data_IF_172167295247
#
_entry.id   IF_172167295247
#
_cell.length_a   1.000
_cell.length_b   1.000
_cell.length_c   1.000
_cell.angle_alpha   90.00
_cell.angle_beta   90.00
_cell.angle_gamma   90.00
#
_symmetry.space_group_name_H-M   'P 1'
#
loop_
_entity.id
_entity.type
_entity.pdbx_description
1 polymer ?
#
# COMPACT_ATOMS: atom_id res chain seq x y z
N UNK A 1 -27.54 8.23 0.01
CA UNK A 1 -27.74 7.62 1.37
C UNK A 1 -27.64 6.14 1.22
N UNK A 2 -26.22 5.65 1.81
CA UNK A 2 -26.26 3.81 1.96
C UNK A 2 -26.94 3.75 3.23
N UNK A 3 -28.13 2.43 2.73
CA UNK A 3 -29.19 2.11 3.39
C UNK A 3 -27.99 1.76 5.08
N UNK A 4 -28.35 2.31 5.84
CA UNK A 4 -27.81 1.74 7.19
C UNK A 4 -27.95 0.41 7.82
N UNK A 5 -28.65 -0.53 7.10
CA UNK A 5 -28.53 -1.84 7.32
C UNK A 5 -27.89 -2.74 6.90
N UNK A 6 -26.36 -2.25 5.99
CA UNK A 6 -25.20 -2.79 5.80
C UNK A 6 -24.64 -3.30 6.79
N UNK A 7 -24.71 -3.80 7.80
CA UNK A 7 -23.37 -3.65 8.99
C UNK A 7 -22.00 -4.45 8.63
N UNK A 8 -21.10 -3.66 8.34
CA UNK A 8 -19.89 -4.09 8.37
C UNK A 8 -19.67 -5.10 9.70
N UNK A 9 -19.56 -6.48 9.04
CA UNK A 9 -18.70 -7.08 10.31
C UNK A 9 -17.04 -6.39 10.78
N UNK A 10 -17.19 -6.75 12.15
CA UNK A 10 -16.06 -6.33 12.80
C UNK A 10 -14.68 -7.06 13.08
N UNK A 11 -13.70 -6.49 13.04
CA UNK A 11 -12.04 -7.30 12.36
C UNK A 11 -11.99 -8.00 12.85
N UNK A 12 -12.56 -8.98 14.23
CA UNK A 12 -12.50 -9.58 15.23
C UNK A 12 -13.18 -11.26 15.00
N UNK A 13 -14.23 -11.18 14.23
CA UNK A 13 -15.14 -11.98 13.99
C UNK A 13 -14.96 -13.25 13.16
N UNK A 14 -13.87 -12.81 12.12
CA UNK A 14 -13.30 -14.15 10.54
C UNK A 14 -12.58 -15.26 11.82
N UNK A 15 -12.75 -16.59 11.29
CA UNK A 15 -11.61 -17.14 11.85
C UNK A 15 -10.58 -17.24 11.15
N UNK A 16 -9.50 -16.99 11.63
CA UNK A 16 -7.97 -16.79 10.76
C UNK A 16 -7.83 -17.90 10.69
N UNK A 17 -7.59 -18.67 10.24
CA UNK A 17 -7.92 -20.60 10.33
C UNK A 17 -8.32 -21.06 8.66
N UNK A 18 -9.12 -20.54 8.02
CA UNK A 18 -9.80 -21.35 7.24
C UNK A 18 -9.07 -20.98 5.55
N UNK A 19 -8.43 -19.62 5.74
CA UNK A 19 -7.67 -19.01 4.05
C UNK A 19 -6.53 -19.19 3.86
N UNK A 20 -5.85 -20.37 4.08
CA UNK A 20 -4.80 -21.16 4.02
C UNK A 20 -4.91 -22.23 2.74
N UNK A 21 -4.12 -22.01 1.33
CA UNK A 21 -4.97 -22.28 0.66
C UNK A 21 -6.49 -22.22 -0.18
N UNK A 22 -6.05 -22.16 -1.69
CA UNK A 22 -7.41 -22.41 -2.64
C UNK A 22 -8.10 -23.57 -1.96
N UNK A 23 -8.51 -23.47 -0.82
CA UNK A 23 -9.42 -24.70 -0.59
C UNK A 23 -10.86 -24.84 -1.51
N UNK A 24 -10.93 -25.86 -2.29
CA UNK A 24 -12.25 -26.04 -2.57
C UNK A 24 -13.37 -25.64 -1.23
N UNK A 25 -13.89 -24.58 -1.21
CA UNK A 25 -14.63 -24.18 -0.15
C UNK A 25 -15.79 -24.75 0.31
N UNK A 26 -15.62 -25.46 1.59
CA UNK A 26 -17.37 -25.67 2.01
C UNK A 26 -18.18 -24.76 1.94
N UNK A 27 -18.83 -24.27 0.86
CA UNK A 27 -20.10 -23.68 0.60
C UNK A 27 -21.24 -24.22 1.44
N UNK A 28 -21.45 -23.31 1.76
CA UNK A 28 -23.35 -23.70 2.41
C UNK A 28 -23.98 -23.57 1.02
N UNK A 29 -24.27 -24.69 0.79
CA UNK A 29 -24.76 -25.48 -0.29
C UNK A 29 -26.39 -24.91 -0.65
N UNK A 30 -27.15 -24.28 0.46
CA UNK A 30 -28.71 -24.04 0.53
C UNK A 30 -28.75 -22.84 -0.04
N UNK A 31 -27.86 -22.05 -0.27
CA UNK A 31 -27.94 -20.76 -0.96
C UNK A 31 -27.49 -20.50 -2.55
N UNK A 32 -27.25 -22.03 -3.39
CA UNK A 32 -27.11 -22.31 -4.47
C UNK A 32 -28.40 -22.69 -5.29
N UNK A 33 -28.78 -22.22 -6.09
CA UNK A 33 -29.70 -22.88 -6.67
C UNK A 33 -29.60 -23.10 -8.42
N UNK A 34 -29.08 -21.93 -8.91
CA UNK A 34 -28.21 -23.00 -10.32
C UNK A 34 -26.57 -22.39 -10.48
N UNK A 35 -26.19 -23.15 -11.83
CA UNK A 35 -24.31 -22.96 -12.06
C UNK A 35 -24.66 -21.46 -12.28
N UNK A 36 -23.76 -20.89 -11.42
CA UNK A 36 -23.48 -19.76 -12.26
C UNK A 36 -24.20 -18.45 -11.32
N UNK A 37 -24.70 -18.88 -10.32
CA UNK A 37 -25.20 -17.69 -9.73
C UNK A 37 -24.51 -17.01 -8.44
N UNK A 38 -24.54 -15.99 -8.18
CA UNK A 38 -23.36 -15.01 -7.67
C UNK A 38 -24.39 -15.09 -6.11
N UNK A 39 -23.47 -15.35 -5.14
CA UNK A 39 -24.88 -15.22 -4.02
C UNK A 39 -24.24 -13.60 -3.53
N UNK A 40 -24.84 -12.98 -2.70
CA UNK A 40 -25.25 -12.07 -1.84
C UNK A 40 -23.56 -11.40 -1.82
N UNK A 41 -22.93 -10.23 -2.05
CA UNK A 41 -21.35 -9.94 -1.46
C UNK A 41 -21.17 -9.57 -0.23
N UNK A 42 -20.14 -10.05 -0.21
CA UNK A 42 -19.15 -9.97 1.24
C UNK A 42 -18.78 -8.98 1.19
N UNK A 43 -18.33 -7.96 1.98
CA UNK A 43 -17.78 -6.78 2.16
C UNK A 43 -16.78 -6.42 3.01
N UNK A 44 -15.38 -6.29 3.00
CA UNK A 44 -14.36 -6.06 4.10
C UNK A 44 -13.45 -4.70 3.75
N UNK A 45 -13.11 -4.29 4.69
CA UNK A 45 -12.97 -2.96 5.12
C UNK A 45 -11.70 -3.08 6.04
N UNK A 46 -10.78 -2.42 5.60
CA UNK A 46 -9.53 -2.05 7.07
C UNK A 46 -8.90 -0.29 6.77
N UNK A 47 -9.76 0.38 7.80
CA UNK A 47 -9.52 1.85 7.83
C UNK A 47 -7.54 2.13 7.41
N UNK A 48 -7.76 2.63 7.26
CA UNK A 48 -6.44 3.78 6.92
C UNK A 48 -5.63 4.02 8.03
N UNK A 49 -4.52 3.49 7.83
CA UNK A 49 -3.49 3.02 9.79
C UNK A 49 -2.65 4.06 10.17
N UNK A 50 -2.39 4.96 8.28
CA UNK A 50 -1.02 5.77 8.99
C UNK A 50 -1.95 7.02 9.07
N UNK A 51 -1.65 7.99 9.62
CA UNK A 51 -2.18 9.61 9.68
C UNK A 51 -0.97 10.43 9.38
N UNK A 52 0.08 10.08 8.57
CA UNK A 52 1.36 11.26 8.13
C UNK A 52 0.92 11.79 6.68
N UNK A 53 0.97 13.21 6.49
CA UNK A 53 1.09 13.82 5.15
C UNK A 53 2.34 14.50 4.87
N UNK A 54 3.12 13.44 4.61
CA UNK A 54 4.78 14.09 4.49
C UNK A 54 4.98 14.39 2.99
N UNK A 55 5.89 15.32 2.57
CA UNK A 55 6.36 15.90 1.56
C UNK A 55 7.39 15.64 1.22
N UNK A 56 8.02 15.94 -0.14
CA UNK A 56 9.55 16.25 -0.83
C UNK A 56 10.25 17.40 -0.79
N UNK A 57 9.71 17.93 -0.64
CA UNK A 57 10.02 19.52 -1.18
C UNK A 57 10.73 20.20 0.11
N UNK A 58 10.38 21.51 0.39
CA UNK A 58 11.09 22.27 1.54
C UNK A 58 10.27 22.04 3.00
N UNK A 59 11.23 21.81 3.99
CA UNK A 59 11.11 21.44 5.29
C UNK A 59 11.48 20.16 5.06
N UNK A 60 11.44 19.16 4.52
CA UNK A 60 11.85 17.99 4.38
C UNK A 60 13.35 17.94 3.67
N UNK A 61 13.72 18.70 2.70
CA UNK A 61 14.55 18.40 1.78
C UNK A 61 16.15 19.66 2.36
N UNK A 62 15.48 20.22 3.08
CA UNK A 62 16.45 21.40 3.97
C UNK A 62 17.46 20.20 4.32
N UNK A 63 18.07 19.35 4.61
CA UNK A 63 19.20 18.87 4.61
C UNK A 63 20.09 18.56 3.43
N UNK A 64 19.47 18.55 2.55
CA UNK A 64 20.56 17.57 1.20
C UNK A 64 21.28 18.86 0.56
N UNK A 65 22.13 18.61 -0.31
CA UNK A 65 22.80 19.63 -1.21
C UNK A 65 22.13 20.38 -1.91
N UNK A 66 22.59 21.43 -1.77
CA UNK A 66 21.45 22.64 -3.01
C UNK A 66 22.69 22.58 -4.22
N UNK A 67 21.82 22.11 -5.35
CA UNK A 67 21.95 21.89 -6.52
C UNK A 67 21.44 22.84 -7.77
N UNK A 68 21.20 24.09 -6.63
CA UNK A 68 20.71 25.06 -7.54
C UNK A 68 19.22 24.81 -8.78
N UNK A 69 18.11 24.26 -7.45
CA UNK A 69 16.81 23.59 -8.16
C UNK A 69 15.94 24.92 -8.00
N UNK A 70 15.69 25.20 -9.01
CA UNK A 70 14.61 26.03 -9.43
C UNK A 70 12.82 25.83 -8.81
N UNK A 71 12.66 24.46 -8.78
CA UNK A 71 11.32 23.92 -8.55
C UNK A 71 11.32 24.34 -6.72
N UNK A 72 12.01 24.21 -6.09
CA UNK A 72 12.10 24.71 -4.67
C UNK A 72 12.77 26.02 -4.59
N UNK A 73 12.33 26.80 -3.29
CA UNK A 73 12.82 27.94 -2.83
C UNK A 73 14.48 27.72 -2.29
N UNK A 74 14.48 26.79 -1.74
CA UNK A 74 16.00 26.33 -1.00
C UNK A 74 16.69 26.45 -1.90
N UNK A 75 16.61 25.76 -3.19
CA UNK A 75 17.53 25.18 -4.47
C UNK A 75 18.27 24.19 -4.15
N UNK A 76 17.25 23.15 -3.29
CA UNK A 76 17.46 21.60 -3.15
C UNK A 76 16.25 20.43 -4.11
N UNK A 77 17.49 19.22 -3.87
CA UNK A 77 16.10 18.54 -4.98
C UNK A 77 15.34 18.09 -3.77
N UNK A 78 14.42 17.32 -4.58
CA UNK A 78 13.06 16.87 -3.86
C UNK A 78 13.94 15.10 -2.72
N UNK A 79 13.64 15.07 -1.48
CA UNK A 79 13.78 13.83 -1.15
C UNK A 79 13.87 12.71 -1.76
N UNK A 80 12.64 12.57 -2.51
CA UNK A 80 12.60 11.35 -3.30
C UNK A 80 11.12 10.66 -2.87
N UNK A 81 10.20 10.06 -3.59
CA UNK A 81 9.10 9.11 -3.42
C UNK A 81 9.13 8.23 -2.58
N UNK A 82 10.81 7.31 -2.52
CA UNK A 82 11.19 6.13 -2.50
C UNK A 82 11.10 6.70 -0.75
N UNK A 83 11.67 8.00 -0.25
CA UNK A 83 12.19 7.82 0.59
C UNK A 83 10.99 8.52 1.99
N UNK A 84 9.94 9.26 1.04
CA UNK A 84 8.61 9.68 1.52
C UNK A 84 8.04 7.99 1.97
N UNK A 85 7.51 7.65 1.00
CA UNK A 85 6.85 6.47 1.55
C UNK A 85 7.08 5.39 2.48
N UNK A 86 8.99 5.04 2.45
CA UNK A 86 9.60 4.18 3.65
C UNK A 86 9.20 5.52 5.20
N UNK A 87 9.96 6.39 5.03
CA UNK A 87 9.53 7.13 6.06
C UNK A 87 8.60 6.95 6.56
N UNK A 88 7.60 7.25 6.30
CA UNK A 88 5.72 6.84 6.95
C UNK A 88 5.34 5.65 7.24
N UNK A 89 6.20 4.84 6.68
CA UNK A 89 5.73 3.14 6.92
C UNK A 89 6.77 3.35 8.27
N UNK A 90 8.09 3.36 8.29
CA UNK A 90 8.78 3.44 9.50
C UNK A 90 8.48 4.18 10.68
N UNK A 91 7.59 5.50 10.22
CA UNK A 91 7.23 6.41 11.36
C UNK A 91 6.25 5.78 12.36
N UNK A 92 4.81 4.66 11.52
CA UNK A 92 4.23 3.92 12.47
C UNK A 92 4.43 2.90 13.16
N UNK A 93 5.90 2.27 13.16
CA UNK A 93 6.84 1.07 13.69
C UNK A 93 7.55 1.96 14.83
N UNK A 94 7.66 3.46 14.54
CA UNK A 94 8.91 3.87 15.16
C UNK A 94 10.24 3.15 15.30
N UNK A 95 10.17 2.62 14.00
CA UNK A 95 11.68 1.51 14.03
C UNK A 95 12.49 2.30 12.97
N UNK A 96 13.91 2.14 13.45
CA UNK A 96 15.09 1.67 14.61
C UNK A 96 14.47 3.09 15.30
N UNK A 97 14.83 2.34 16.82
CA UNK A 97 14.40 3.12 17.65
C UNK A 97 15.77 4.29 18.27
N UNK A 98 16.65 4.12 17.13
CA UNK A 98 17.90 5.20 17.03
C UNK A 98 17.30 7.05 16.52
N UNK A 99 16.42 7.01 16.02
CA UNK A 99 15.78 7.93 15.49
C UNK A 99 14.84 8.93 16.51
N UNK A 100 14.34 10.03 16.47
CA UNK A 100 13.59 11.00 17.57
C UNK A 100 12.05 10.97 16.91
N UNK A 101 11.44 9.74 16.87
CA UNK A 101 10.30 9.49 16.65
C UNK A 101 9.12 10.55 16.96
N UNK A 102 9.20 10.89 18.13
CA UNK A 102 8.49 12.35 19.10
C UNK A 102 8.82 13.49 19.03
N UNK A 103 10.00 14.03 17.75
CA UNK A 103 10.01 14.83 16.71
C UNK A 103 9.74 14.88 16.07
N UNK A 104 8.66 13.86 15.08
CA UNK A 104 8.38 14.23 14.06
C UNK A 104 7.22 14.52 13.75
N UNK A 105 6.35 15.23 13.43
CA UNK A 105 4.93 16.31 13.47
C UNK A 105 4.38 14.61 11.96
N UNK A 106 2.90 14.78 12.41
CA UNK A 106 2.41 14.34 11.38
C UNK A 106 2.05 14.76 9.67
N UNK A 107 2.03 16.19 9.66
CA UNK A 107 1.74 17.34 8.50
C UNK A 107 2.56 18.15 8.21
N UNK A 108 4.00 18.06 9.00
CA UNK A 108 5.00 19.05 8.37
C UNK A 108 6.45 18.62 8.29
N UNK A 109 7.14 19.03 7.95
CA UNK A 109 8.54 18.99 7.82
C UNK A 109 8.97 19.06 9.13
N UNK A 110 9.95 18.58 10.02
CA UNK A 110 10.78 18.97 11.25
C UNK A 110 12.14 18.61 11.14
N UNK A 111 13.28 18.88 11.73
CA UNK A 111 14.54 18.59 11.66
C UNK A 111 14.72 16.78 11.76
N UNK A 112 14.19 16.34 12.72
CA UNK A 112 13.97 14.91 12.76
C UNK A 112 13.79 14.07 11.33
N UNK A 113 12.69 14.79 11.09
CA UNK A 113 12.17 13.93 10.06
C UNK A 113 13.17 14.08 8.64
N UNK A 114 13.55 15.25 8.17
CA UNK A 114 14.88 15.30 7.42
C UNK A 114 16.06 14.92 7.57
N UNK A 115 16.61 14.33 8.91
CA UNK A 115 17.59 13.63 9.48
C UNK A 115 17.46 11.91 8.82
N UNK A 116 15.71 11.72 8.92
CA UNK A 116 15.41 10.27 8.68
C UNK A 116 15.39 10.32 7.41
N UNK A 117 14.56 11.56 6.94
CA UNK A 117 14.51 11.11 4.57
C UNK A 117 16.48 11.68 4.29
N UNK A 118 17.23 12.09 4.58
CA UNK A 118 18.49 12.04 4.29
C UNK A 118 19.13 10.67 4.03
N UNK A 119 19.13 9.70 5.26
CA UNK A 119 19.58 8.80 6.04
C UNK A 119 19.17 7.59 4.89
N UNK A 120 17.28 7.87 5.04
CA UNK A 120 16.99 6.94 4.29
C UNK A 120 17.41 7.12 2.65
N UNK A 121 17.61 8.20 2.07
CA UNK A 121 18.02 8.54 1.11
C UNK A 121 19.34 7.55 0.93
N UNK A 122 20.62 8.10 1.78
CA UNK A 122 21.79 7.46 1.69
C UNK A 122 22.14 5.78 1.47
N UNK A 123 20.98 5.17 2.37
CA UNK A 123 20.61 3.84 2.10
C UNK A 123 20.01 3.42 1.03
N UNK A 124 19.36 4.12 0.43
CA UNK A 124 18.60 3.56 -0.73
C UNK A 124 19.20 4.10 -2.11
N UNK A 125 20.57 4.60 -2.11
CA UNK A 125 21.29 5.14 -3.32
C UNK A 125 20.67 6.21 -3.96
N UNK A 126 20.09 6.86 -2.83
CA UNK A 126 18.95 7.80 -3.77
C UNK A 126 19.88 8.41 -5.53
N UNK A 127 19.63 8.64 -6.36
CA UNK A 127 19.72 9.62 -7.36
C UNK A 127 19.11 10.79 -7.15
N UNK A 128 19.54 11.81 -6.80
CA UNK A 128 18.63 13.39 -6.55
C UNK A 128 19.23 14.22 -7.61
N UNK A 129 18.08 14.28 -8.13
CA UNK A 129 17.82 15.59 -9.45
C UNK A 129 16.71 16.39 -9.10
N UNK A 130 16.65 18.02 -9.73
CA UNK A 130 16.04 19.07 -9.69
C UNK A 130 14.68 18.38 -10.03
N UNK A 131 14.54 17.57 -11.14
CA UNK A 131 12.77 17.35 -12.00
C UNK A 131 12.28 16.04 -11.00
N UNK A 132 12.47 14.84 -10.26
CA UNK A 132 12.40 14.38 -9.27
C UNK A 132 13.68 13.43 -8.75
N UNK A 133 13.54 13.05 -7.55
CA UNK A 133 14.66 11.81 -7.05
C UNK A 133 14.42 10.41 -7.11
N UNK A 134 15.17 9.96 -7.44
CA UNK A 134 14.29 8.49 -7.66
C UNK A 134 15.46 7.24 -6.98
N UNK A 135 15.21 6.20 -6.89
CA UNK A 135 15.91 4.87 -6.40
C UNK A 135 14.54 3.66 -6.65
N UNK A 136 15.65 2.54 -6.38
CA UNK A 136 15.10 1.39 -6.81
C UNK A 136 14.41 0.72 -5.68
N UNK A 137 13.23 -0.37 -6.45
CA UNK A 137 12.44 -0.86 -4.84
C UNK A 137 13.71 -2.32 -3.90
N UNK A 138 14.29 -2.52 -5.41
CA UNK A 138 15.27 -3.49 -4.52
C UNK A 138 16.39 -2.79 -3.13
N UNK A 139 16.75 -1.53 -3.99
CA UNK A 139 17.30 -0.77 -2.66
C UNK A 139 16.80 -0.20 -1.52
N UNK A 140 15.16 -0.27 -1.96
CA UNK A 140 14.56 -0.19 -0.70
C UNK A 140 14.16 -1.00 0.02
N UNK A 141 13.85 -2.43 -0.39
CA UNK A 141 14.17 -3.44 0.60
C UNK A 141 15.06 -3.53 1.19
N UNK A 142 16.64 -3.69 0.51
CA UNK A 142 17.57 -3.84 1.22
C UNK A 142 17.71 -2.66 2.41
N UNK A 143 17.48 -1.64 2.22
CA UNK A 143 17.59 -0.39 2.86
C UNK A 143 16.27 -0.78 4.02
N UNK A 144 15.28 -1.74 4.16
CA UNK A 144 14.05 -1.98 5.11
C UNK A 144 14.70 -2.88 6.21
N UNK A 145 15.49 -4.02 5.72
CA UNK A 145 15.97 -5.10 6.62
C UNK A 145 17.52 -3.79 7.16
N UNK A 146 18.30 -3.54 6.18
CA UNK A 146 19.19 -2.49 7.58
C UNK A 146 18.63 -2.07 8.76
N UNK A 147 17.12 -1.62 8.62
CA UNK A 147 16.56 -0.37 9.47
C UNK A 147 16.19 -1.56 10.87
N UNK A 148 16.37 -3.22 10.21
CA UNK A 148 15.76 -3.36 11.30
C UNK A 148 14.35 -4.30 10.88
N UNK A 149 13.98 -4.47 9.78
CA UNK A 149 12.43 -4.98 9.32
C UNK A 149 13.19 -6.27 8.32
N UNK A 150 13.99 -7.13 9.19
CA UNK A 150 14.28 -8.48 8.68
C UNK A 150 13.20 -9.32 7.81
N UNK A 151 11.86 -9.28 8.49
CA UNK A 151 10.81 -10.38 7.77
C UNK A 151 10.43 -9.13 5.88
N UNK A 152 10.44 -8.06 5.84
CA UNK A 152 10.72 -7.56 4.68
C UNK A 152 10.61 -8.05 3.33
N UNK A 153 10.05 -8.07 2.25
CA UNK A 153 10.00 -8.82 1.21
C UNK A 153 9.21 -8.41 0.69
N UNK A 154 9.41 -8.77 -1.35
CA UNK A 154 8.65 -8.16 -1.95
C UNK A 154 7.25 -9.23 -1.35
N UNK A 155 6.03 -8.66 -1.79
CA UNK A 155 4.62 -9.19 -2.03
C UNK A 155 4.53 -10.08 -3.35
N UNK A 156 3.92 -11.34 -3.75
CA UNK A 156 4.44 -11.89 -5.34
C UNK A 156 2.77 -11.70 -5.46
N UNK A 157 2.46 -11.48 -6.71
CA UNK A 157 1.40 -10.73 -7.27
C UNK A 157 0.92 -11.64 -8.91
N UNK A 158 1.84 -12.28 -8.78
CA UNK A 158 1.95 -13.40 -10.06
C UNK A 158 0.65 -14.10 -10.38
N UNK A 159 -0.01 -14.55 -9.29
CA UNK A 159 -1.46 -14.99 -9.82
C UNK A 159 -3.11 -14.46 -9.45
N UNK A 160 -2.98 -12.85 -9.38
CA UNK A 160 -3.43 -12.33 -9.00
C UNK A 160 -4.24 -12.02 -7.78
N UNK A 161 -3.19 -12.79 -6.99
CA UNK A 161 -3.68 -12.58 -5.65
C UNK A 161 -2.97 -11.45 -4.71
N UNK A 162 -3.03 -10.31 -5.56
CA UNK A 162 -2.32 -9.18 -4.64
C UNK A 162 -3.10 -8.41 -3.50
N UNK A 163 -4.41 -8.49 -4.20
CA UNK A 163 -5.61 -8.11 -3.44
C UNK A 163 -5.52 -8.40 -2.19
N UNK A 164 -5.80 -10.08 -2.15
CA UNK A 164 -5.67 -10.66 -0.46
C UNK A 164 -4.37 -10.77 0.20
N UNK A 165 -2.61 -10.70 -0.60
CA UNK A 165 -1.87 -10.33 0.26
C UNK A 165 -1.47 -9.25 0.80
N UNK A 166 -2.12 -8.30 -0.04
CA UNK A 166 -2.14 -6.83 0.51
C UNK A 166 -2.99 -6.98 2.39
N UNK A 167 -4.08 -6.94 1.71
CA UNK A 167 -5.28 -6.89 2.49
C UNK A 167 -4.72 -8.16 3.80
N UNK A 168 -4.20 -9.08 3.87
CA UNK A 168 -3.71 -10.12 4.96
C UNK A 168 -2.38 -9.55 6.07
N UNK A 169 -1.07 -8.18 5.04
CA UNK A 169 -0.51 -7.52 5.94
C UNK A 169 -1.62 -6.41 6.47
N UNK A 170 -2.49 -5.14 5.77
CA UNK A 170 -3.15 -4.73 6.62
C UNK A 170 -3.96 -5.02 7.95
N UNK A 171 -4.61 -6.06 7.70
CA UNK A 171 -5.44 -6.68 8.68
C UNK A 171 -4.40 -6.94 9.84
N UNK A 172 -3.30 -6.75 9.90
CA UNK A 172 -2.31 -7.24 11.07
C UNK A 172 -1.52 -5.79 11.34
N UNK A 173 -2.02 -5.01 10.78
CA UNK A 173 -1.53 -3.29 11.12
C UNK A 173 -0.36 -3.03 10.34
N UNK A 174 -0.60 -3.71 9.38
CA UNK A 174 1.30 -3.60 8.72
C UNK A 174 0.66 -2.96 7.31
N UNK A 175 1.20 -1.60 6.99
CA UNK A 175 1.11 -1.04 5.70
C UNK A 175 2.17 -1.60 4.79
N UNK A 176 1.80 -1.20 3.49
CA UNK A 176 2.27 -1.82 2.46
C UNK A 176 2.93 -0.68 1.64
N UNK A 177 4.47 -1.16 0.95
CA UNK A 177 5.05 -0.19 0.26
C UNK A 177 4.35 -0.75 -0.99
N UNK A 178 4.36 0.23 -1.80
CA UNK A 178 4.22 0.27 -3.38
C UNK A 178 5.27 1.51 -4.22
N UNK A 179 5.33 0.64 -5.63
CA UNK A 179 5.83 1.86 -6.90
C UNK A 179 5.31 1.32 -7.80
N UNK A 180 5.11 1.96 -8.59
CA UNK A 180 4.42 1.47 -10.36
C UNK A 180 4.83 2.82 -11.05
N UNK A 181 4.80 2.02 -12.45
CA UNK A 181 5.55 3.12 -13.94
C UNK A 181 4.31 3.40 -14.37
N UNK A 182 4.14 5.18 -14.56
CA UNK A 182 3.23 5.65 -15.42
C UNK A 182 3.54 5.14 -16.64
N UNK A 183 5.24 5.71 -17.08
CA UNK A 183 5.37 5.61 -18.75
C UNK A 183 6.93 4.57 -18.48
N UNK A 184 7.80 4.59 -19.60
CA UNK A 184 9.33 3.93 -19.34
C UNK A 184 10.23 4.96 -18.49
N UNK A 185 9.52 6.25 -18.27
CA UNK A 185 10.93 7.00 -17.90
C UNK A 185 10.20 7.60 -16.45
N UNK A 186 9.30 7.38 -16.02
CA UNK A 186 8.33 7.71 -14.81
C UNK A 186 7.77 6.84 -13.96
N UNK A 187 8.14 6.75 -12.67
CA UNK A 187 7.63 6.14 -11.54
C UNK A 187 7.36 6.27 -10.27
N UNK A 188 6.95 5.82 -9.55
CA UNK A 188 6.32 6.71 -8.23
C UNK A 188 6.37 5.64 -6.93
N UNK A 189 6.62 5.87 -6.19
CA UNK A 189 6.57 4.82 -4.74
C UNK A 189 5.64 6.05 -3.61
N UNK A 190 4.92 4.91 -3.35
CA UNK A 190 3.70 5.51 -2.45
C UNK A 190 3.81 4.46 -1.52
N UNK A 191 2.41 4.36 -0.64
CA UNK A 191 2.21 3.36 0.19
C UNK A 191 0.81 2.98 -0.02
N UNK A 192 0.21 2.04 1.20
CA UNK A 192 -1.14 1.68 0.93
C UNK A 192 -1.52 1.29 2.10
N UNK A 193 -2.59 1.83 2.95
CA UNK A 193 -2.20 2.10 4.42
C UNK A 193 -3.43 1.51 4.80
N UNK A 194 -4.79 0.87 3.84
CA UNK A 194 -6.00 0.73 4.13
C UNK A 194 -6.47 0.26 2.94
N UNK A 195 -7.74 -0.90 2.83
CA UNK A 195 -8.73 -1.63 1.46
C UNK A 195 -10.03 -1.59 2.07
N UNK A 196 -10.62 -1.54 0.79
CA UNK A 196 -11.73 -1.84 0.82
C UNK A 196 -11.77 -2.78 -0.48
N UNK A 197 -12.79 -4.40 -0.04
CA UNK A 197 -13.18 -5.39 -1.06
C UNK A 197 -14.30 -5.81 -0.78
N UNK A 198 -14.60 -5.84 -2.07
CA UNK A 198 -16.45 -6.65 -2.92
C UNK A 198 -15.66 -8.07 -2.69
N UNK A 199 -16.06 -8.48 -2.53
CA UNK A 199 -16.11 -10.43 -2.68
C UNK A 199 -17.50 -10.83 -3.13
N UNK A 200 -17.87 -12.05 -4.37
CA UNK A 200 -18.88 -12.29 -4.25
C UNK A 200 -18.55 -14.05 -4.22
N UNK A 201 -19.36 -14.58 -3.98
CA UNK A 201 -19.28 -16.33 -4.16
C UNK A 201 -20.44 -16.63 -5.61
N UNK A 202 -19.60 -17.00 -6.74
CA UNK A 202 -20.26 -17.89 -7.64
C UNK A 202 -20.56 -18.91 -7.56
N UNK A 203 -21.73 -19.94 -7.59
CA UNK A 203 -22.03 -21.25 -7.88
C UNK A 203 -21.53 -21.88 -8.83
N UNK A 204 -20.69 -23.38 -8.43
CA UNK A 204 -20.32 -23.49 -9.76
C UNK A 204 -21.09 -25.27 -9.52
N UNK A 205 -21.34 -25.60 -10.09
CA UNK A 205 -21.48 -27.40 -10.51
C UNK A 205 -20.20 -28.38 -10.65
N UNK A 206 -20.16 -29.00 -9.57
CA UNK A 206 -18.93 -30.31 -9.42
C UNK A 206 -19.50 -31.41 -9.93
N UNK A 207 -19.16 -31.81 -11.20
CA UNK A 207 -20.12 -32.81 -12.06
C UNK A 207 -19.24 -34.21 -10.97
N UNK A 208 -18.48 -34.50 -11.15
CA UNK A 208 -17.79 -35.48 -10.26
C UNK A 208 -18.28 -35.74 -9.25
N UNK A 209 -18.39 -34.93 -8.27
CA UNK A 209 -19.13 -34.63 -6.99
C UNK A 209 -20.49 -34.81 -6.81
N UNK A 210 -21.01 -34.27 -8.43
CA UNK A 210 -22.81 -34.34 -8.45
C UNK A 210 -22.98 -33.15 -7.40
N UNK A 211 -22.35 -32.14 -6.98
CA UNK A 211 -23.11 -30.93 -6.32
C UNK A 211 -22.44 -29.43 -6.57
N UNK A 212 -22.93 -28.45 -6.14
CA UNK A 212 -22.89 -27.63 -5.69
C UNK A 212 -21.40 -26.88 -5.09
N UNK A 213 -20.96 -25.96 -5.89
CA UNK A 213 -19.84 -25.29 -4.25
C UNK A 213 -19.57 -24.10 -5.02
N UNK A 214 -19.37 -23.38 -4.22
CA UNK A 214 -19.11 -21.89 -4.87
C UNK A 214 -17.26 -21.31 -4.95
N UNK A 215 -17.09 -20.74 -5.63
CA UNK A 215 -15.81 -19.69 -5.88
C UNK A 215 -15.85 -18.34 -5.22
N UNK A 216 -15.11 -18.14 -4.29
CA UNK A 216 -14.86 -16.89 -4.35
C UNK A 216 -14.14 -16.15 -5.25
N UNK A 217 -14.58 -14.79 -5.82
CA UNK A 217 -14.17 -13.55 -6.86
C UNK A 217 -14.35 -12.32 -6.04
N UNK A 218 -13.21 -11.40 -5.99
CA UNK A 218 -13.21 -10.53 -5.98
C UNK A 218 -13.84 -9.03 -6.92
N UNK A 219 -14.95 -8.64 -6.81
CA UNK A 219 -15.49 -7.91 -8.20
C UNK A 219 -14.85 -6.40 -7.43
N UNK A 220 -14.64 -5.86 -6.28
CA UNK A 220 -13.67 -4.78 -6.92
C UNK A 220 -13.02 -4.36 -5.39
N UNK A 221 -11.82 -3.52 -5.36
CA UNK A 221 -10.94 -3.77 -4.49
C UNK A 221 -10.47 -1.98 -4.59
N UNK A 222 -10.81 -1.26 -3.64
CA UNK A 222 -10.57 0.30 -3.66
C UNK A 222 -8.61 0.10 -2.48
N UNK A 223 -7.77 0.77 -2.67
CA UNK A 223 -6.90 0.84 -1.48
C UNK A 223 -7.24 2.33 -1.59
N UNK A 224 -6.61 2.75 0.32
CA UNK A 224 -6.12 3.70 0.72
C UNK A 224 -4.95 4.31 0.43
N UNK A 225 -4.41 4.74 -0.83
CA UNK A 225 -3.15 5.60 -0.99
C UNK A 225 -2.73 6.72 -0.33
N UNK A 226 -1.36 6.71 0.18
CA UNK A 226 -1.24 8.53 0.31
C UNK A 226 0.24 8.08 -0.69
N UNK A 227 0.07 9.33 -1.13
CA UNK A 227 1.04 9.92 -2.40
C UNK A 227 2.12 10.26 -1.66
N UNK A 228 2.77 10.89 -0.84
CA UNK A 228 3.73 11.57 -0.20
C UNK A 228 3.75 13.04 -0.90
N UNK A 229 2.88 13.41 -0.96
CA UNK A 229 2.78 15.16 -1.81
C UNK A 229 2.16 15.88 -0.68
N UNK A 230 2.15 15.85 0.51
CA UNK A 230 1.71 16.18 1.56
C UNK A 230 0.31 16.04 2.14
N UNK A 231 -0.53 15.44 1.18
CA UNK A 231 -1.48 14.91 1.81
C UNK A 231 -1.99 15.33 0.26
N UNK A 232 -1.83 15.61 -0.50
CA UNK A 232 -2.64 15.79 -1.72
C UNK A 232 -3.30 14.65 -2.44
N UNK A 233 -4.12 14.55 -2.84
CA UNK A 233 -4.61 13.61 -3.80
C UNK A 233 -4.42 12.36 -2.76
N UNK A 234 -4.09 12.03 -1.43
CA UNK A 234 -4.95 10.88 -0.39
C UNK A 234 -6.07 10.46 -1.09
N UNK A 235 -6.20 9.36 -0.88
CA UNK A 235 -7.49 8.67 -0.88
C UNK A 235 -7.93 7.08 -1.19
N UNK A 236 -9.57 6.76 -1.44
CA UNK A 236 -9.44 5.88 -2.47
C UNK A 236 -9.01 5.61 -3.50
N UNK A 237 -8.22 4.96 -4.37
CA UNK A 237 -8.06 4.12 -5.97
C UNK A 237 -8.06 3.21 -5.71
N UNK A 238 -9.08 2.88 -7.38
CA UNK A 238 -9.71 1.22 -7.50
C UNK A 238 -8.25 0.51 -8.05
N UNK A 239 -8.18 -0.87 -7.49
CA UNK A 239 -7.10 -1.66 -8.11
C UNK A 239 -6.94 -1.46 -9.79
N UNK A 240 -5.85 -1.13 -9.83
CA UNK A 240 -5.29 -0.85 -10.70
C UNK A 240 -5.54 0.48 -11.82
N UNK A 241 -6.31 1.29 -11.23
CA UNK A 241 -6.41 2.62 -11.64
C UNK A 241 -6.06 3.33 -10.30
N UNK A 242 -4.23 3.64 -10.66
CA UNK A 242 -3.26 4.51 -9.52
C UNK A 242 -3.51 5.82 -10.13
N UNK A 243 -4.42 6.78 -10.61
CA UNK A 243 -4.36 8.00 -11.03
C UNK A 243 -4.90 9.07 -9.98
N UNK A 244 -4.01 9.91 -9.26
CA UNK A 244 -4.04 10.82 -8.50
C UNK A 244 -4.28 11.74 -9.04
N UNK A 245 -3.59 12.25 -10.47
CA UNK A 245 -3.81 12.96 -11.46
C UNK A 245 -4.16 12.98 -12.83
N UNK A 246 -5.40 13.14 -13.30
CA UNK A 246 -5.50 12.96 -14.85
C UNK A 246 -4.21 12.77 -15.64
N UNK A 247 -4.25 11.79 -16.62
CA UNK A 247 -2.98 10.78 -17.18
C UNK A 247 -1.91 10.46 -16.41
N UNK A 248 -1.76 10.57 -15.40
CA UNK A 248 -0.96 9.97 -14.03
C UNK A 248 -1.48 8.80 -13.51
N UNK A 249 -1.78 7.72 -14.37
CA UNK A 249 -1.78 6.24 -13.42
C UNK A 249 -0.70 5.83 -13.58
N UNK A 250 -0.07 5.53 -12.72
CA UNK A 250 1.44 4.39 -12.04
C UNK A 250 0.49 3.20 -11.60
N UNK A 251 -0.30 1.98 -12.66
CA UNK A 251 -0.07 0.98 -12.57
C UNK A 251 0.79 0.12 -13.42
N UNK A 252 1.58 0.29 -14.11
CA UNK A 252 2.37 -0.86 -14.95
C UNK A 252 3.26 -0.99 -14.02
N UNK A 253 4.20 -2.54 -14.09
CA UNK A 253 5.27 -2.99 -13.21
C UNK A 253 4.99 -2.95 -12.08
N UNK A 254 3.85 -2.96 -11.33
CA UNK A 254 3.97 -2.57 -9.84
C UNK A 254 4.56 -3.78 -9.00
N UNK A 255 5.35 -2.72 -8.06
CA UNK A 255 6.05 -3.60 -6.97
C UNK A 255 5.07 -3.17 -5.39
N UNK A 256 5.43 -4.07 -4.88
CA UNK A 256 4.94 -4.30 -3.22
C UNK A 256 5.76 -4.97 -2.31
N UNK A 257 6.01 -4.17 -1.44
CA UNK A 257 7.03 -4.36 -0.15
C UNK A 257 6.01 -4.54 1.01
N UNK A 258 6.00 -5.97 1.94
CA UNK A 258 5.54 -6.28 2.92
C UNK A 258 6.10 -6.59 4.17
N UNK A 259 5.09 -7.15 5.20
CA UNK A 259 6.02 -8.12 6.34
C UNK A 259 6.88 -7.62 7.13
N UNK A 260 6.62 -6.32 7.07
CA UNK A 260 7.17 -4.99 8.23
C UNK A 260 7.54 -5.30 9.95
N UNK A 261 7.06 -6.83 10.22
CA UNK A 261 6.72 -6.88 11.64
C UNK A 261 7.71 -7.71 12.02
#
# INVERSE_FOLDING_TARGET
>A
AIDSKTRTRALGELPLGEWGACNKGQSDVRFCAYDGDDLEPYFYFVPAIIHTNWDQGVGYNDLLDNMGCSTYSNGRPPVGCVAVAMAQIMRNYQLPTSFNWAAMPNTQGAYATQVLMKDIGTKVKMQYDCSGSGAYDSDALAAFKQYGYKNAKFIDCDNGDDVMNIWRQLIKGSPVYASGLRDADNAHAFYIHGIEITQVFRCTMDYEADRMTTYPYITKAYYFINWGWGGRYNGLFLRGNFEPISGHNYNKKMRFIGDFN
#
